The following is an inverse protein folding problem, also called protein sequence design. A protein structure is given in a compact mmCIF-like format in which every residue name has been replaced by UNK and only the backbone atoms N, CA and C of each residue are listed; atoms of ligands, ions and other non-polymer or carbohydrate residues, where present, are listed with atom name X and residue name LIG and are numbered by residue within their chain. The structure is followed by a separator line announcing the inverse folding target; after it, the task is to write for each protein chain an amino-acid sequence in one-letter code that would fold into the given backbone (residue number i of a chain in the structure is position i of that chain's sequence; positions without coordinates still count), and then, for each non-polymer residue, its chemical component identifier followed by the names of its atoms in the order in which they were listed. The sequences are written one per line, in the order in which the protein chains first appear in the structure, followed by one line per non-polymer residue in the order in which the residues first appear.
data_IF_514842299860
#
_entry.id   IF_514842299860
#
_cell.length_a   1.000
_cell.length_b   1.000
_cell.length_c   1.000
_cell.angle_alpha   90.00
_cell.angle_beta   90.00
_cell.angle_gamma   90.00
#
_symmetry.space_group_name_H-M   'P 1'
#
loop_
_entity.id
_entity.type
_entity.pdbx_description
1 polymer ?
#
# COMPACT_ATOMS: atom_id res chain seq x y z
N UNK A 1 8.89 -5.02 -0.65
CA UNK A 1 9.09 -3.21 -0.96
C UNK A 1 7.84 -3.03 -0.63
N UNK A 2 6.93 -2.89 -1.67
CA UNK A 2 5.73 -2.13 -1.41
C UNK A 2 5.42 -2.08 -0.10
N UNK A 3 4.97 -2.71 1.19
CA UNK A 3 4.85 -2.14 2.73
C UNK A 3 5.67 -1.29 2.74
N UNK A 4 6.95 -1.50 2.42
CA UNK A 4 8.29 -0.63 3.25
C UNK A 4 7.91 0.82 2.98
N UNK A 5 7.48 0.75 1.23
CA UNK A 5 7.34 2.07 0.67
C UNK A 5 6.02 3.48 1.05
N UNK A 6 4.55 2.20 1.75
CA UNK A 6 3.68 2.47 1.88
C UNK A 6 3.83 3.21 3.78
N UNK A 7 4.98 2.76 4.12
CA UNK A 7 4.88 2.68 5.44
C UNK A 7 5.83 3.91 6.05
N UNK A 8 6.67 4.50 4.97
CA UNK A 8 7.81 5.53 5.07
C UNK A 8 7.01 6.64 3.85
N UNK A 9 5.68 6.68 3.79
CA UNK A 9 5.10 7.59 2.84
C UNK A 9 5.37 8.18 1.39
N UNK A 10 6.26 6.93 1.23
CA UNK A 10 7.09 7.58 -0.37
C UNK A 10 5.77 7.08 -1.77
N UNK A 11 5.39 7.88 -1.91
CA UNK A 11 4.28 7.83 -2.84
C UNK A 11 4.34 7.64 -4.18
N UNK A 12 5.83 7.97 -4.43
CA UNK A 12 6.02 7.70 -5.96
C UNK A 12 6.69 6.36 -6.30
N UNK A 13 7.53 6.26 -5.13
CA UNK A 13 7.87 4.90 -5.44
C UNK A 13 6.68 3.54 -5.19
N UNK A 14 5.28 3.93 -4.73
CA UNK A 14 4.09 3.44 -4.44
C UNK A 14 3.51 2.95 -5.78
N UNK A 15 3.38 4.14 -6.28
CA UNK A 15 2.95 4.40 -7.87
C UNK A 15 4.13 3.51 -8.81
N UNK A 16 5.08 3.46 -8.83
CA UNK A 16 6.20 3.07 -9.53
C UNK A 16 6.11 1.54 -9.25
N UNK A 17 6.08 0.75 -8.26
CA UNK A 17 5.79 -0.78 -7.88
C UNK A 17 4.08 -0.94 -8.16
N UNK A 18 3.17 -0.22 -8.25
CA UNK A 18 2.03 -0.98 -8.88
C UNK A 18 2.30 -1.04 -10.31
N UNK A 19 2.64 0.06 -10.94
CA UNK A 19 2.69 -0.45 -12.29
C UNK A 19 3.48 -0.77 -13.09
N UNK A 20 4.84 -1.73 -12.00
CA UNK A 20 5.79 -2.93 -12.61
C UNK A 20 5.19 -3.96 -12.09
N UNK A 21 3.86 -4.39 -11.10
CA UNK A 21 3.65 -5.49 -10.92
C UNK A 21 3.74 -6.54 -9.49
N UNK A 22 3.92 -4.76 -8.67
CA UNK A 22 3.58 -5.65 -7.60
C UNK A 22 2.77 -5.69 -7.06
N UNK A 23 2.27 -7.11 -6.50
CA UNK A 23 0.91 -7.57 -5.28
C UNK A 23 0.83 -6.38 -4.27
N UNK A 24 -0.30 -5.97 -4.55
CA UNK A 24 -1.09 -4.47 -4.14
C UNK A 24 -1.90 -5.47 -2.33
N UNK A 25 -2.07 -7.07 -2.84
CA UNK A 25 -2.75 -7.51 -1.69
C UNK A 25 -1.51 -8.16 -0.83
N UNK A 26 -0.58 -8.15 -0.75
CA UNK A 26 1.02 -8.12 -0.30
C UNK A 26 1.20 -8.19 0.99
N UNK A 27 1.17 -9.28 1.67
CA UNK A 27 1.23 -9.19 3.50
C UNK A 27 2.58 -9.31 4.32
N UNK A 28 2.49 -8.63 5.11
CA UNK A 28 4.07 -8.89 6.34
C UNK A 28 3.66 -10.02 6.62
N UNK A 29 4.40 -10.02 7.99
CA UNK A 29 4.70 -11.42 8.97
C UNK A 29 3.58 -11.42 10.22
N UNK A 30 2.78 -10.16 10.29
CA UNK A 30 1.56 -10.16 10.47
C UNK A 30 0.36 -10.03 9.90
N UNK A 31 0.53 -10.49 8.81
CA UNK A 31 -0.75 -10.46 8.13
C UNK A 31 -0.93 -9.08 7.31
N UNK A 32 -0.64 -8.04 7.51
CA UNK A 32 -0.82 -6.48 7.14
C UNK A 32 -0.38 -6.34 5.33
N UNK A 33 -1.39 -5.70 4.63
CA UNK A 33 -1.39 -5.50 3.49
C UNK A 33 -0.66 -4.14 3.65
N UNK A 34 -0.59 -3.50 2.45
CA UNK A 34 0.05 -1.76 2.35
C UNK A 34 -1.61 -1.35 2.70
N UNK A 35 -2.71 -1.54 2.55
CA UNK A 35 -3.36 -0.33 2.53
C UNK A 35 -3.83 -0.46 4.26
N UNK A 36 -3.76 -1.71 4.66
CA UNK A 36 -3.52 -1.26 6.50
C UNK A 36 -2.46 -0.55 6.71
N UNK A 37 -1.57 -0.51 6.18
CA UNK A 37 -0.17 -0.12 6.81
C UNK A 37 -0.60 1.57 6.28
N UNK A 38 -1.21 1.59 5.05
CA UNK A 38 -1.35 3.36 4.84
C UNK A 38 -2.51 3.58 5.73
N UNK A 39 -3.33 2.97 6.60
CA UNK A 39 -4.44 3.34 7.41
C UNK A 39 -3.72 3.44 8.69
N UNK A 40 -3.05 3.12 9.24
CA UNK A 40 -2.37 2.85 10.72
C UNK A 40 -1.21 3.98 10.59
N UNK A 41 -0.56 4.54 9.37
CA UNK A 41 -0.17 5.61 9.40
C UNK A 41 -0.69 6.65 8.85
N UNK A 42 -1.37 6.90 8.85
CA UNK A 42 -2.31 8.09 8.20
C UNK A 42 -1.84 8.98 7.01
N UNK A 43 -1.60 7.80 6.12
CA UNK A 43 -0.81 8.17 4.91
C UNK A 43 -1.92 8.20 3.66
N UNK A 44 -2.80 9.18 4.29
CA UNK A 44 -4.42 9.28 3.25
C UNK A 44 -3.84 9.23 1.90
N UNK A 45 -3.02 9.97 1.41
CA UNK A 45 -2.65 9.93 -0.56
C UNK A 45 -2.36 8.67 -0.80
N UNK A 46 -1.46 7.54 -0.03
CA UNK A 46 -1.53 6.16 -0.53
C UNK A 46 -2.38 5.31 -0.10
N UNK A 47 -3.24 5.66 0.96
CA UNK A 47 -4.28 5.34 1.51
C UNK A 47 -5.61 5.28 -0.34
N UNK A 48 -5.78 6.42 -0.53
CA UNK A 48 -6.64 6.78 -1.67
C UNK A 48 -5.85 6.16 -3.05
N UNK A 49 -5.16 6.27 -3.42
CA UNK A 49 -4.14 5.75 -4.30
C UNK A 49 -4.17 4.06 -4.36
N UNK A 50 -4.11 3.58 -3.43
CA UNK A 50 -4.23 2.29 -3.42
C UNK A 50 -5.73 1.12 -3.75
N UNK A 51 -6.47 2.33 -3.09
CA UNK A 51 -8.38 2.09 -3.07
C UNK A 51 -8.73 2.31 -4.58
N UNK A 52 -7.60 3.16 -5.13
CA UNK A 52 -8.29 3.87 -6.74
C UNK A 52 -7.53 2.09 -7.22
N UNK A 53 -6.78 1.77 -7.30
CA UNK A 53 -5.85 0.52 -7.78
C UNK A 53 -6.92 -1.07 -7.37
N UNK A 54 -7.83 -0.64 -6.48
CA UNK A 54 -8.55 -1.60 -6.22
C UNK A 54 -8.12 -3.07 -5.30
N UNK A 55 -7.46 -2.23 -4.17
CA UNK A 55 -7.09 -3.14 -3.49
C UNK A 55 -8.18 -3.38 -2.46
N UNK A 56 -8.23 -4.80 -1.47
CA UNK A 56 -9.60 -4.81 -0.62
C UNK A 56 -9.54 -4.11 0.20
N UNK A 57 -10.62 -3.28 0.37
CA UNK A 57 -11.26 -2.13 1.92
C UNK A 57 -11.40 -3.41 2.93
N UNK A 58 -11.71 -4.44 2.58
CA UNK A 58 -12.31 -5.38 3.80
C UNK A 58 -11.34 -6.40 4.18
N UNK A 59 -9.85 -6.13 3.98
CA UNK A 59 -8.50 -6.79 4.62
C UNK A 59 -8.84 -6.46 6.09
#
# INVERSE_FOLDING_TARGET
MLITATYFRHIDIVKFLISVVADIETKDNKGRTPLMHASIKEHLEIFRYLVSMGANIFT
#
